data_IF_396482006177
#
_entry.id   IF_396482006177
#
_cell.length_a   1.000
_cell.length_b   1.000
_cell.length_c   1.000
_cell.angle_alpha   90.00
_cell.angle_beta   90.00
_cell.angle_gamma   90.00
#
_symmetry.space_group_name_H-M   'P 1'
#
loop_
_entity.id
_entity.type
_entity.pdbx_description
1 polymer ?
#
# COMPACT_ATOMS: atom_id res chain seq x y z
N UNK A 1 -13.75 4.20 -30.03
CA UNK A 1 -12.82 4.44 -30.30
C UNK A 1 -11.89 2.84 -30.44
N UNK A 2 -10.96 2.91 -31.45
CA UNK A 2 -9.91 1.84 -31.35
C UNK A 2 -9.99 1.22 -30.78
N UNK A 3 -9.33 -0.30 -30.34
CA UNK A 3 -8.78 -0.74 -29.04
C UNK A 3 -7.08 -0.56 -29.07
N UNK A 4 -6.52 -0.03 -29.62
CA UNK A 4 -4.92 0.54 -29.23
C UNK A 4 -5.27 1.74 -29.04
N UNK A 5 -6.39 2.50 -29.12
CA UNK A 5 -6.33 4.25 -28.59
C UNK A 5 -6.96 3.66 -26.89
N UNK A 6 -7.71 2.85 -26.96
CA UNK A 6 -8.21 2.54 -25.49
C UNK A 6 -6.80 2.21 -24.38
N UNK A 7 -6.02 1.00 -24.90
CA UNK A 7 -4.53 1.01 -24.09
C UNK A 7 -4.13 1.85 -24.53
N UNK A 8 -3.56 3.31 -25.22
CA UNK A 8 -2.87 4.09 -25.25
C UNK A 8 -3.19 5.30 -23.77
N UNK A 9 -4.76 5.43 -23.56
CA UNK A 9 -4.90 6.29 -22.63
C UNK A 9 -5.13 5.81 -21.41
N UNK A 10 -5.41 4.39 -21.17
CA UNK A 10 -5.09 3.62 -20.15
C UNK A 10 -3.53 3.89 -19.63
N UNK A 11 -2.64 4.01 -20.70
CA UNK A 11 -1.27 3.63 -20.16
C UNK A 11 -0.85 5.05 -19.65
N UNK A 12 -1.28 6.20 -20.49
CA UNK A 12 -1.44 7.38 -19.97
C UNK A 12 -2.03 7.60 -18.64
N UNK A 13 -3.09 7.71 -18.77
CA UNK A 13 -3.74 7.38 -17.44
C UNK A 13 -2.59 7.06 -15.79
N UNK A 14 -2.24 5.88 -16.27
CA UNK A 14 -1.86 5.33 -14.81
C UNK A 14 -0.06 5.74 -15.22
N UNK A 15 0.44 6.76 -16.32
CA UNK A 15 1.91 7.76 -15.88
C UNK A 15 1.50 8.91 -15.40
N UNK A 16 0.45 9.08 -15.57
CA UNK A 16 0.23 10.51 -14.83
C UNK A 16 -0.61 10.50 -13.76
N UNK A 17 -1.24 9.15 -13.27
CA UNK A 17 -1.55 8.54 -11.85
C UNK A 17 -0.30 8.64 -10.95
N UNK A 18 0.89 8.07 -11.64
CA UNK A 18 1.89 8.25 -10.70
C UNK A 18 2.68 9.35 -10.30
N UNK A 19 2.73 10.09 -11.20
CA UNK A 19 3.12 11.57 -11.45
C UNK A 19 2.67 12.44 -10.06
N UNK A 20 1.13 12.31 -10.48
CA UNK A 20 0.44 12.80 -9.33
C UNK A 20 0.68 12.20 -7.96
N UNK A 21 0.90 10.55 -7.84
CA UNK A 21 1.16 10.31 -6.49
C UNK A 21 2.53 10.37 -5.69
N UNK A 22 3.60 10.59 -6.68
CA UNK A 22 4.79 11.42 -6.70
C UNK A 22 4.84 12.88 -5.92
N UNK A 23 3.45 13.70 -5.52
CA UNK A 23 3.41 15.45 -5.45
C UNK A 23 4.30 15.40 -3.90
N UNK A 24 4.54 14.65 -3.50
CA UNK A 24 5.20 15.02 -2.22
C UNK A 24 6.89 14.99 -2.53
N UNK A 25 6.93 13.95 -3.27
CA UNK A 25 8.87 14.13 -3.52
C UNK A 25 9.02 15.37 -4.27
N UNK A 26 7.70 15.94 -5.33
CA UNK A 26 7.95 16.86 -6.15
C UNK A 26 8.06 18.06 -5.77
N UNK A 27 7.28 18.37 -4.50
CA UNK A 27 7.24 19.05 -3.99
C UNK A 27 8.13 19.42 -2.63
N UNK A 28 8.88 18.47 -1.92
CA UNK A 28 10.08 18.33 -1.48
C UNK A 28 11.22 18.75 -1.81
N UNK A 29 11.66 18.40 -3.60
CA UNK A 29 12.07 18.73 -4.25
C UNK A 29 13.11 17.56 -4.32
N UNK A 30 13.02 16.19 -3.93
CA UNK A 30 13.55 15.05 -3.39
C UNK A 30 12.74 13.86 -3.10
N UNK A 31 12.99 12.80 -3.37
CA UNK A 31 12.13 11.61 -2.71
C UNK A 31 12.31 12.30 -1.29
N UNK A 32 11.31 11.91 -0.27
CA UNK A 32 11.22 11.70 0.66
C UNK A 32 12.03 10.43 1.78
N UNK A 33 12.75 11.08 2.60
CA UNK A 33 13.80 10.37 3.10
C UNK A 33 13.43 10.02 4.55
N UNK A 34 13.11 8.65 5.50
CA UNK A 34 13.40 8.38 6.70
C UNK A 34 14.14 7.92 7.59
N UNK A 35 14.28 7.63 8.68
CA UNK A 35 15.40 6.89 9.50
C UNK A 35 16.00 5.90 9.54
N UNK A 36 15.01 4.80 9.11
CA UNK A 36 15.18 3.81 8.06
C UNK A 36 15.90 3.64 6.70
N UNK A 37 15.53 4.47 5.85
CA UNK A 37 15.65 5.06 4.60
C UNK A 37 17.37 4.95 4.08
N UNK A 38 18.31 4.86 5.25
CA UNK A 38 19.37 4.89 4.72
C UNK A 38 19.82 3.30 4.98
N UNK A 39 19.14 2.54 5.29
CA UNK A 39 19.40 1.21 6.12
C UNK A 39 18.91 0.45 4.63
N UNK A 40 17.81 1.11 3.90
CA UNK A 40 17.35 0.67 2.75
C UNK A 40 18.39 0.56 1.47
N UNK A 41 18.43 1.76 1.37
CA UNK A 41 19.58 2.45 0.44
C UNK A 41 21.23 1.10 0.80
N UNK A 42 21.76 1.58 1.75
CA UNK A 42 22.97 0.89 1.90
C UNK A 42 23.12 -0.81 2.20
N UNK A 43 22.14 -1.26 2.38
CA UNK A 43 21.99 -2.93 2.18
C UNK A 43 21.53 -3.32 0.90
N UNK A 44 20.80 -2.02 -0.08
CA UNK A 44 20.48 -2.28 -1.59
C UNK A 44 22.15 -2.58 -2.51
N UNK A 45 22.96 -2.00 -1.66
CA UNK A 45 24.63 -1.74 -3.03
C UNK A 45 25.50 -2.36 -2.11
N UNK A 46 25.69 -2.44 -0.65
CA UNK A 46 26.46 -3.11 0.02
C UNK A 46 26.41 -4.40 0.05
N UNK A 47 27.84 -5.26 -0.53
CA UNK A 47 27.92 -6.19 -0.19
C UNK A 47 27.52 -6.95 1.35
N UNK A 48 27.89 -5.95 2.25
CA UNK A 48 27.59 -6.37 3.59
C UNK A 48 26.33 -6.78 4.20
N UNK A 49 26.41 -8.56 4.89
CA UNK A 49 25.30 -9.01 5.49
C UNK A 49 24.41 -8.58 6.11
N UNK A 50 22.68 -8.25 5.16
CA UNK A 50 22.09 -7.15 5.24
C UNK A 50 21.41 -7.45 6.87
N UNK A 51 21.47 -6.31 7.73
CA UNK A 51 21.40 -6.28 9.29
C UNK A 51 19.83 -5.64 9.11
N UNK A 52 18.63 -5.10 8.65
CA UNK A 52 17.67 -5.26 8.81
C UNK A 52 16.57 -6.34 7.80
N UNK A 53 15.40 -6.54 8.53
CA UNK A 53 14.49 -7.19 7.89
C UNK A 53 13.48 -7.28 6.96
N UNK A 54 14.20 -6.23 6.17
CA UNK A 54 13.38 -5.40 4.78
C UNK A 54 14.15 -6.09 3.89
N UNK A 55 14.99 -6.76 3.72
CA UNK A 55 15.83 -6.91 2.36
C UNK A 55 15.39 -7.12 1.22
N UNK A 56 14.15 -7.25 1.10
CA UNK A 56 13.43 -7.42 -0.42
C UNK A 56 13.25 -6.19 -1.04
N UNK A 57 12.80 -5.25 -0.05
CA UNK A 57 12.85 -3.47 -0.28
C UNK A 57 14.49 -2.80 -0.68
N UNK A 58 15.20 -3.37 -0.08
CA UNK A 58 16.87 -3.05 -0.47
C UNK A 58 16.93 -3.36 -1.58
N UNK A 59 16.49 -4.55 -1.72
CA UNK A 59 16.60 -5.12 -3.42
C UNK A 59 15.92 -4.25 -4.33
N UNK A 60 14.94 -4.24 -4.33
CA UNK A 60 13.83 -3.34 -4.75
C UNK A 60 14.35 -2.01 -5.37
N UNK A 61 14.91 -1.19 -4.03
CA UNK A 61 15.66 0.14 -4.43
C UNK A 61 17.30 0.34 -5.14
N UNK A 62 17.65 -0.80 -4.80
CA UNK A 62 18.81 -0.91 -5.85
C UNK A 62 18.21 -0.73 -7.52
N UNK A 63 17.51 -2.07 -7.87
CA UNK A 63 17.52 -2.62 -9.11
C UNK A 63 16.25 -1.12 -9.80
N UNK A 64 15.32 -0.98 -8.98
CA UNK A 64 14.29 0.38 -9.19
C UNK A 64 14.96 1.53 -9.66
N UNK A 65 16.36 2.16 -8.85
CA UNK A 65 17.21 2.78 -9.25
C UNK A 65 17.97 2.88 -9.99
N UNK A 66 18.42 1.97 -10.86
CA UNK A 66 19.32 1.58 -11.66
C UNK A 66 20.72 2.38 -11.28
N UNK A 67 20.84 2.41 -9.98
CA UNK A 67 21.98 2.60 -9.36
C UNK A 67 22.06 4.41 -9.77
N UNK A 68 21.21 4.74 -10.37
CA UNK A 68 21.47 6.37 -11.16
C UNK A 68 20.60 7.58 -9.82
N UNK A 69 19.41 7.31 -9.90
CA UNK A 69 18.59 8.22 -8.89
C UNK A 69 17.44 7.67 -7.89
N UNK A 70 17.34 7.81 -7.07
CA UNK A 70 16.06 7.52 -5.79
C UNK A 70 14.64 7.93 -6.57
N UNK A 71 14.81 9.06 -7.44
CA UNK A 71 13.24 9.02 -8.25
C UNK A 71 12.44 7.92 -8.67
N UNK A 72 13.40 7.01 -9.70
CA UNK A 72 13.16 5.98 -10.32
C UNK A 72 12.63 5.00 -9.45
N UNK A 73 12.73 4.73 -8.00
CA UNK A 73 12.48 4.32 -6.61
C UNK A 73 10.85 4.90 -6.26
N UNK A 74 10.63 6.02 -6.18
CA UNK A 74 9.32 6.40 -5.53
C UNK A 74 8.51 6.33 -7.30
N UNK A 75 8.91 6.61 -8.07
CA UNK A 75 8.20 6.61 -9.69
C UNK A 75 7.85 5.17 -9.73
N UNK A 76 8.35 4.01 -9.31
CA UNK A 76 8.23 2.60 -9.63
C UNK A 76 7.04 2.44 -8.51
N UNK A 77 7.28 2.52 -7.59
CA UNK A 77 6.82 2.17 -6.60
C UNK A 77 5.18 2.73 -6.60
N UNK A 78 5.12 3.91 -6.98
CA UNK A 78 3.84 5.02 -7.46
C UNK A 78 3.36 4.05 -8.63
N UNK A 79 3.56 3.65 -9.84
CA UNK A 79 2.87 2.78 -10.94
C UNK A 79 2.46 1.91 -10.23
N UNK A 80 3.25 1.23 -9.51
CA UNK A 80 2.46 -0.17 -9.14
C UNK A 80 1.25 0.23 -8.86
N UNK A 81 1.53 1.04 -7.10
CA UNK A 81 -0.19 1.28 -6.55
C UNK A 81 -0.94 1.40 -7.79
N UNK A 82 -0.67 2.67 -8.55
CA UNK A 82 -1.85 3.23 -9.50
C UNK A 82 -2.27 2.52 -11.10
N UNK A 83 -1.53 1.21 -11.09
CA UNK A 83 -1.89 -0.04 -11.77
C UNK A 83 -2.74 -0.29 -10.94
N UNK A 84 -3.13 -1.07 -9.69
CA UNK A 84 -3.96 -1.69 -8.88
C UNK A 84 -4.67 -0.79 -9.17
N UNK A 85 -5.16 0.68 -8.34
CA UNK A 85 -5.98 0.99 -8.38
C UNK A 85 -6.52 0.87 -9.43
N UNK A 86 -6.08 1.69 -10.56
CA UNK A 86 -6.66 1.56 -11.73
C UNK A 86 -7.42 0.31 -12.38
N UNK A 87 -7.23 -1.01 -12.21
CA UNK A 87 -8.04 -1.87 -11.64
C UNK A 87 -8.90 -1.84 -11.36
N UNK A 88 -9.43 -1.59 -9.97
CA UNK A 88 -10.13 -1.10 -9.11
C UNK A 88 -11.69 -0.71 -10.04
N UNK A 89 -11.01 0.55 -10.41
CA UNK A 89 -12.19 1.37 -11.60
C UNK A 89 -12.05 0.88 -12.93
N UNK A 90 -11.49 0.07 -13.11
CA UNK A 90 -11.45 -1.10 -14.48
C UNK A 90 -13.13 -1.84 -14.24
N UNK A 91 -12.93 -2.93 -13.25
CA UNK A 91 -13.48 -3.71 -12.62
C UNK A 91 -14.72 -2.98 -12.40
N UNK A 92 -15.10 -1.95 -11.43
CA UNK A 92 -16.34 -1.31 -11.26
C UNK A 92 -16.64 -0.64 -11.13
N UNK A 93 -16.38 0.12 -12.54
CA UNK A 93 -17.05 1.14 -13.06
C UNK A 93 -16.91 0.84 -14.97
N UNK A 94 -18.09 0.35 -15.33
CA UNK A 94 -18.56 -0.24 -16.73
C UNK A 94 -17.93 0.76 -17.71
N UNK A 95 -18.45 2.13 -17.44
CA UNK A 95 -18.36 3.23 -18.53
C UNK A 95 -17.15 4.07 -17.94
N UNK A 96 -16.53 3.97 -19.38
CA UNK A 96 -15.25 4.26 -20.09
C UNK A 96 -15.06 5.93 -19.68
N UNK A 97 -15.67 6.79 -19.69
CA UNK A 97 -15.50 8.43 -19.33
C UNK A 97 -15.77 8.79 -18.00
N UNK A 98 -16.66 7.79 -17.22
CA UNK A 98 -16.73 8.16 -15.95
C UNK A 98 -15.86 7.68 -14.79
N UNK A 99 -15.22 6.30 -15.40
CA UNK A 99 -13.97 5.56 -15.26
C UNK A 99 -12.91 6.21 -14.78
N UNK A 100 -12.39 7.13 -15.60
CA UNK A 100 -11.46 7.80 -15.99
C UNK A 100 -11.70 8.86 -15.25
N UNK A 101 -12.75 9.60 -14.83
CA UNK A 101 -12.82 11.01 -13.98
C UNK A 101 -12.98 10.29 -12.65
N UNK A 102 -13.59 9.16 -12.28
CA UNK A 102 -13.58 8.89 -10.85
C UNK A 102 -12.36 8.28 -10.03
N UNK A 103 -11.32 7.72 -11.35
CA UNK A 103 -10.13 7.18 -11.10
C UNK A 103 -9.35 8.73 -10.39
N UNK A 104 -9.10 9.42 -12.00
CA UNK A 104 -8.30 10.46 -11.30
C UNK A 104 -9.06 11.46 -9.88
N UNK A 105 -10.30 11.43 -9.92
CA UNK A 105 -10.43 11.97 -9.10
C UNK A 105 -10.33 11.76 -7.79
N UNK A 106 -10.35 10.09 -7.69
CA UNK A 106 -9.80 9.28 -6.07
C UNK A 106 -8.25 9.63 -6.38
N UNK A 107 -7.26 9.53 -7.17
CA UNK A 107 -5.88 10.01 -7.04
C UNK A 107 -5.62 11.27 -6.66
N UNK A 108 -6.74 12.00 -7.17
CA UNK A 108 -6.20 13.69 -6.62
C UNK A 108 -6.55 13.77 -4.93
N UNK A 109 -7.93 13.15 -4.74
CA UNK A 109 -8.11 12.98 -3.19
C UNK A 109 -7.01 12.62 -2.33
N UNK A 110 -6.54 11.22 -2.73
CA UNK A 110 -5.88 10.78 -2.15
C UNK A 110 -4.62 11.14 -1.74
N UNK A 111 -4.10 11.90 -3.05
CA UNK A 111 -2.90 12.37 -3.14
C UNK A 111 -2.42 13.86 -2.35
N UNK A 112 -3.52 14.81 -2.32
CA UNK A 112 -3.62 16.08 -1.45
C UNK A 112 -4.31 15.74 -0.30
N UNK A 113 -5.09 15.01 -0.17
CA UNK A 113 -6.00 15.42 1.19
C UNK A 113 -5.61 14.12 2.23
N UNK A 114 -4.87 13.17 2.02
CA UNK A 114 -4.20 11.79 2.22
C UNK A 114 -2.98 11.62 2.70
N UNK A 115 -2.50 10.42 3.10
CA UNK A 115 -0.89 10.29 3.18
C UNK A 115 -0.81 9.47 1.93
N UNK A 116 -1.07 9.27 1.03
CA UNK A 116 -1.16 8.10 -0.28
C UNK A 116 0.16 8.55 -1.02
N UNK A 117 0.41 9.98 -1.11
CA UNK A 117 1.11 10.80 -1.84
C UNK A 117 2.36 10.78 -0.85
N UNK A 118 2.54 10.39 0.27
CA UNK A 118 3.62 10.61 1.05
C UNK A 118 4.23 9.31 1.35
N UNK A 119 3.35 8.36 0.97
CA UNK A 119 3.66 7.00 1.58
C UNK A 119 4.68 6.29 0.21
N UNK A 120 3.79 7.20 -0.93
CA UNK A 120 4.23 6.51 -2.34
C UNK A 120 5.74 7.49 -2.62
N UNK A 121 5.76 8.71 -1.79
CA UNK A 121 7.22 9.84 -2.40
C UNK A 121 8.04 9.38 -1.37
N UNK A 122 8.22 8.28 -0.20
CA UNK A 122 9.60 7.76 0.90
C UNK A 122 9.83 6.53 0.25
N UNK A 123 11.08 6.81 0.33
CA UNK A 123 11.82 5.78 0.21
C UNK A 123 11.91 4.67 1.52
N UNK A 124 10.89 3.90 1.70
CA UNK A 124 9.88 3.01 2.45
C UNK A 124 8.89 1.70 2.22
N UNK A 125 8.97 0.67 2.81
CA UNK A 125 7.95 -0.54 2.13
C UNK A 125 6.87 -0.47 2.35
N UNK A 126 6.24 0.21 2.98
CA UNK A 126 5.03 0.78 3.84
C UNK A 126 4.24 0.87 2.73
N UNK A 127 4.17 1.66 1.64
CA UNK A 127 3.49 1.22 0.33
C UNK A 127 2.99 0.56 -0.15
N UNK A 128 3.87 -0.54 -0.08
CA UNK A 128 3.85 -2.06 -0.52
C UNK A 128 2.69 -2.77 0.35
N UNK A 129 2.60 -2.49 1.25
CA UNK A 129 1.06 -3.02 2.13
C UNK A 129 0.03 -2.83 1.65
N UNK A 130 -0.39 -1.71 1.67
CA UNK A 130 -1.55 -1.01 0.41
C UNK A 130 -1.63 -2.09 -0.64
N UNK A 131 -0.39 -1.59 -1.37
CA UNK A 131 -1.17 -2.31 -2.68
C UNK A 131 -1.12 -3.47 -2.48
N UNK A 132 -0.08 -4.46 -1.79
CA UNK A 132 -0.75 -6.09 -1.95
C UNK A 132 -1.57 -5.96 -1.25
N UNK A 133 -2.63 -5.57 -0.12
CA UNK A 133 -3.97 -5.41 0.12
C UNK A 133 -5.07 -5.01 -1.32
N UNK A 134 -4.60 -4.10 -1.88
CA UNK A 134 -5.65 -3.78 -3.14
C UNK A 134 -5.62 -5.37 -3.99
N UNK A 135 -4.11 -5.47 -3.95
CA UNK A 135 -4.25 -6.65 -4.92
C UNK A 135 -5.03 -7.74 -4.77
N UNK A 136 -4.90 -8.31 -3.44
CA UNK A 136 -5.72 -9.40 -2.66
C UNK A 136 -7.31 -9.18 -2.82
N UNK A 137 -7.48 -7.69 -2.73
CA UNK A 137 -8.59 -7.23 -2.89
C UNK A 137 -9.64 -7.75 -4.09
N UNK A 138 -8.79 -7.10 -4.93
CA UNK A 138 -9.28 -7.60 -6.44
C UNK A 138 -9.30 -8.93 -6.90
N UNK A 139 -8.32 -10.23 -6.54
CA UNK A 139 -8.73 -11.46 -6.80
C UNK A 139 -9.77 -12.15 -5.86
N UNK A 140 -10.29 -11.24 -4.79
CA UNK A 140 -11.31 -11.89 -4.08
C UNK A 140 -12.34 -11.02 -4.63
N UNK A 141 -13.13 -10.22 -5.49
CA UNK A 141 -13.79 -9.58 -5.54
C UNK A 141 -14.24 -9.77 -6.92
N UNK A 142 -13.44 -9.63 -7.99
CA UNK A 142 -13.41 -9.59 -9.43
C UNK A 142 -13.64 -11.07 -9.68
N UNK A 143 -14.98 -11.61 -9.88
CA UNK A 143 -15.59 -12.25 -10.80
C UNK A 143 -14.87 -13.22 -12.12
N UNK A 144 -14.92 -12.51 -12.55
CA UNK A 144 -13.98 -12.72 -14.05
C UNK A 144 -12.90 -11.77 -14.13
N UNK A 145 -11.55 -12.41 -13.82
CA UNK A 145 -10.09 -12.19 -14.41
C UNK A 145 -9.94 -12.85 -15.35
N UNK A 146 -9.50 -12.31 -16.83
CA UNK A 146 -8.78 -12.48 -17.47
C UNK A 146 -7.15 -13.22 -17.03
N UNK A 147 -6.91 -14.04 -17.64
CA UNK A 147 -5.48 -14.80 -17.01
C UNK A 147 -4.18 -14.03 -16.69
N UNK A 148 -4.27 -12.81 -18.29
CA UNK A 148 -3.22 -12.08 -18.09
C UNK A 148 -3.47 -11.26 -16.61
N UNK A 149 -4.64 -10.13 -16.62
CA UNK A 149 -4.55 -9.99 -15.26
C UNK A 149 -4.71 -10.35 -13.92
N UNK A 150 -5.41 -11.51 -14.20
CA UNK A 150 -4.74 -12.62 -12.20
C UNK A 150 -3.12 -12.62 -12.55
N UNK A 151 -2.71 -12.98 -13.47
CA UNK A 151 -1.38 -13.04 -13.32
C UNK A 151 -0.52 -11.68 -13.19
N UNK A 152 -0.57 -10.54 -13.43
CA UNK A 152 -0.07 -9.47 -13.36
C UNK A 152 -0.55 -8.88 -11.72
N UNK A 153 -1.59 -9.02 -11.17
CA UNK A 153 -2.50 -8.89 -10.09
C UNK A 153 -1.79 -10.09 -8.98
N UNK A 154 -1.45 -10.91 -9.34
CA UNK A 154 -1.04 -11.76 -8.67
C UNK A 154 0.39 -11.73 -8.23
N UNK A 155 1.51 -11.31 -9.25
CA UNK A 155 2.57 -11.04 -9.54
C UNK A 155 3.11 -9.62 -9.00
N UNK A 156 2.05 -8.98 -8.77
CA UNK A 156 2.33 -7.24 -7.88
C UNK A 156 2.00 -7.90 -6.62
N UNK A 157 0.57 -8.59 -5.96
CA UNK A 157 0.85 -8.87 -4.33
C UNK A 157 1.87 -9.70 -4.08
N UNK A 158 2.03 -10.92 -4.86
CA UNK A 158 3.11 -11.14 -4.16
C UNK A 158 4.24 -10.72 -4.05
N UNK A 159 4.99 -9.92 -4.85
CA UNK A 159 6.17 -9.15 -4.86
C UNK A 159 5.87 -7.57 -3.41
N UNK A 160 5.17 -7.16 -3.56
CA UNK A 160 4.43 -6.50 -2.51
C UNK A 160 4.04 -6.73 -1.07
N UNK A 161 4.00 -8.27 -1.18
CA UNK A 161 3.71 -8.62 -0.02
C UNK A 161 4.95 -8.32 0.92
N UNK A 162 6.07 -9.48 0.24
CA UNK A 162 6.97 -9.78 0.23
C UNK A 162 8.07 -8.44 0.56
N UNK A 163 7.94 -7.41 0.28
CA UNK A 163 8.94 -5.90 0.62
C UNK A 163 8.46 -6.14 2.17
N UNK A 164 7.39 -6.88 3.16
CA UNK A 164 7.50 -6.11 4.79
C UNK A 164 7.00 -7.28 5.26
N UNK A 165 7.49 -7.81 6.26
CA UNK A 165 7.70 -9.35 7.38
C UNK A 165 6.04 -9.11 7.45
N UNK A 166 5.35 -7.56 8.35
CA UNK A 166 4.23 -7.95 8.86
C UNK A 166 3.29 -8.05 7.50
N UNK A 167 3.05 -7.09 6.34
CA UNK A 167 2.57 -7.37 4.70
C UNK A 167 2.34 -9.01 5.28
N UNK A 168 3.31 -9.95 4.95
CA UNK A 168 3.24 -11.38 4.88
C UNK A 168 2.27 -11.96 6.10
N UNK A 169 2.55 -11.84 7.29
CA UNK A 169 1.97 -11.92 8.54
C UNK A 169 0.27 -11.78 8.23
N UNK A 170 0.26 -10.52 7.69
CA UNK A 170 -1.72 -9.66 7.19
C UNK A 170 -2.19 -10.75 6.49
N UNK A 171 -1.59 -10.86 5.13
CA UNK A 171 -1.99 -12.29 4.21
C UNK A 171 -2.15 -13.14 4.55
N UNK A 172 -1.28 -13.70 5.38
CA UNK A 172 -1.54 -15.24 6.17
C UNK A 172 -2.85 -15.19 6.99
N UNK A 173 -3.12 -14.23 7.54
CA UNK A 173 -4.16 -13.66 9.01
C UNK A 173 -5.36 -13.52 7.63
N UNK A 174 -5.06 -12.85 6.57
CA UNK A 174 -6.75 -12.16 5.86
C UNK A 174 -6.98 -13.79 5.27
N UNK A 175 -6.01 -14.79 4.92
CA UNK A 175 -6.44 -16.10 3.94
C UNK A 175 -7.19 -17.08 4.95
N UNK A 176 -6.76 -17.23 6.58
CA UNK A 176 -6.82 -17.75 7.38
C UNK A 176 -8.69 -17.59 7.78
N UNK A 177 -8.27 -15.99 7.97
CA UNK A 177 -9.79 -15.50 8.13
C UNK A 177 -10.77 -15.33 6.77
N UNK A 178 -10.71 -15.86 5.87
CA UNK A 178 -11.27 -15.80 4.55
C UNK A 178 -12.55 -16.78 4.26
N UNK A 179 -11.94 -18.11 5.10
CA UNK A 179 -13.30 -18.69 5.02
C UNK A 179 -14.53 -18.34 6.04
N UNK A 180 -13.89 -17.48 7.31
CA UNK A 180 -14.92 -16.97 8.01
C UNK A 180 -15.41 -16.12 7.57
N UNK A 181 -14.98 -15.39 6.89
CA UNK A 181 -15.69 -14.06 6.05
C UNK A 181 -16.50 -14.41 5.72
N UNK A 182 -16.05 -15.24 4.34
CA UNK A 182 -16.89 -16.29 3.47
C UNK A 182 -18.20 -16.60 4.06
N UNK A 183 -18.41 -17.59 5.32
CA UNK A 183 -19.30 -17.99 6.12
C UNK A 183 -20.09 -16.98 6.32
N UNK A 184 -20.32 -15.38 6.45
CA UNK A 184 -20.65 -14.66 7.00
C UNK A 184 -21.36 -13.58 6.06
N UNK A 185 -20.71 -13.73 4.81
CA UNK A 185 -20.97 -13.34 3.73
C UNK A 185 -22.80 -14.58 3.17
N UNK A 186 -23.59 -13.83 3.26
CA UNK A 186 -25.21 -14.03 3.31
C UNK A 186 -25.63 -13.62 1.82
N UNK A 187 -25.62 -14.48 1.02
CA UNK A 187 -26.42 -14.11 -0.52
C UNK A 187 -25.96 -14.43 -1.95
N UNK A 188 -27.05 -14.44 -2.76
CA UNK A 188 -26.95 -14.59 -3.92
C UNK A 188 -25.77 -15.21 -4.75
N UNK A 189 -24.90 -14.20 -4.39
CA UNK A 189 -23.54 -13.95 -4.87
C UNK A 189 -22.67 -14.89 -4.13
N UNK A 190 -23.12 -16.26 -4.52
CA UNK A 190 -22.28 -17.71 -4.13
C UNK A 190 -20.49 -17.46 -4.91
N UNK A 191 -19.56 -16.48 -4.48
CA UNK A 191 -18.58 -16.96 -5.04
C UNK A 191 -17.96 -18.44 -5.00
N UNK A 192 -17.02 -18.73 -6.27
CA UNK A 192 -16.91 -20.19 -6.53
C UNK A 192 -15.69 -20.39 -5.36
N UNK A 193 -15.99 -20.57 -4.31
CA UNK A 193 -15.02 -20.82 -2.94
C UNK A 193 -13.35 -21.46 -3.37
N UNK A 194 -13.92 -22.54 -4.90
CA UNK A 194 -12.56 -23.09 -4.88
C UNK A 194 -11.58 -22.46 -5.81
N UNK A 195 -11.95 -21.74 -6.75
CA UNK A 195 -11.59 -20.41 -7.28
C UNK A 195 -11.04 -19.83 -6.13
N UNK A 196 -11.74 -18.95 -5.40
CA UNK A 196 -11.24 -18.23 -4.85
C UNK A 196 -9.68 -19.12 -4.03
N UNK A 197 -10.19 -19.84 -3.35
CA UNK A 197 -9.29 -20.38 -2.27
C UNK A 197 -8.05 -21.10 -2.90
N UNK A 198 -7.94 -21.48 -4.52
CA UNK A 198 -6.81 -21.62 -5.28
C UNK A 198 -6.08 -20.78 -5.67
N UNK A 199 -6.58 -19.42 -5.84
CA UNK A 199 -5.85 -18.28 -6.24
C UNK A 199 -5.21 -17.66 -5.31
N UNK A 200 -5.71 -17.76 -3.72
CA UNK A 200 -5.34 -17.04 -2.42
C UNK A 200 -4.01 -18.36 -1.86
N UNK A 201 -4.11 -19.93 -2.33
CA UNK A 201 -3.56 -20.57 -2.08
C UNK A 201 -1.87 -20.21 -2.71
N UNK A 202 -1.92 -19.70 -3.96
CA UNK A 202 -0.78 -19.65 -4.68
C UNK A 202 -0.70 -18.45 -4.06
N UNK A 203 -0.91 -17.21 -4.44
CA UNK A 203 -0.68 -16.03 -3.46
C UNK A 203 0.40 -15.85 -2.27
N UNK A 204 -0.52 -16.85 -1.55
CA UNK A 204 0.10 -16.90 -0.19
C UNK A 204 1.24 -17.97 -0.04
N UNK A 205 1.49 -19.31 -0.94
CA UNK A 205 2.49 -20.01 -1.08
C UNK A 205 3.96 -19.27 -1.55
N UNK A 206 3.59 -18.65 -2.83
CA UNK A 206 4.52 -17.97 -2.90
C UNK A 206 4.72 -16.92 -2.38
N UNK A 207 4.36 -15.95 -1.80
CA UNK A 207 4.49 -14.61 -1.10
C UNK A 207 5.61 -16.02 0.19
N UNK A 208 5.03 -16.58 1.00
CA UNK A 208 5.56 -17.28 1.64
C UNK A 208 6.87 -17.90 1.23
N UNK A 209 7.14 -18.30 0.33
CA UNK A 209 8.36 -18.98 -0.68
C UNK A 209 9.55 -18.31 -0.82
N UNK A 210 9.04 -16.96 -1.40
CA UNK A 210 9.83 -15.86 -2.12
C UNK A 210 10.51 -15.17 -0.34
N UNK A 211 9.82 -14.80 0.73
CA UNK A 211 10.21 -14.27 1.84
C UNK A 211 11.16 -15.60 2.31
N UNK A 212 11.08 -16.72 2.09
CA UNK A 212 11.53 -17.76 2.81
C UNK A 212 12.72 -17.78 2.03
N UNK A 213 12.94 -17.89 1.07
CA UNK A 213 14.10 -17.99 0.04
C UNK A 213 15.28 -16.59 -0.01
N UNK A 214 14.48 -15.42 0.32
CA UNK A 214 15.21 -14.11 0.40
C UNK A 214 15.57 -14.46 2.21
N UNK A 215 15.25 -14.53 3.08
CA UNK A 215 15.81 -14.90 4.32
C UNK A 215 16.87 -16.33 4.51
N UNK A 216 16.65 -16.79 3.89
CA UNK A 216 17.97 -17.87 3.48
C UNK A 216 19.40 -17.46 2.89
N UNK A 217 18.72 -16.38 1.91
CA UNK A 217 19.98 -16.12 1.34
C UNK A 217 20.87 -15.04 2.38
N UNK A 218 20.16 -14.08 3.09
CA UNK A 218 20.48 -13.77 3.89
C UNK A 218 20.99 -13.35 4.94
N UNK A 219 20.96 -14.95 5.35
CA UNK A 219 20.92 -15.53 6.79
C UNK A 219 21.05 -15.28 7.79
N UNK A 220 19.86 -14.95 8.07
CA UNK A 220 19.21 -14.16 9.14
C UNK A 220 18.19 -15.26 9.73
N UNK A 221 18.05 -15.19 11.17
CA UNK A 221 16.54 -16.24 11.38
C UNK A 221 15.57 -15.52 13.02
N UNK A 222 15.65 -14.06 12.64
CA UNK A 222 15.81 -12.88 14.12
C UNK A 222 14.11 -12.43 13.45
N UNK A 223 13.46 -13.19 13.22
CA UNK A 223 11.78 -12.78 13.20
C UNK A 223 10.72 -13.86 14.10
N UNK A 224 11.75 -13.88 15.28
CA UNK A 224 10.87 -14.20 16.72
C UNK A 224 9.52 -13.69 16.77
N UNK A 225 8.59 -14.17 16.43
CA UNK A 225 7.17 -13.04 16.97
C UNK A 225 7.45 -13.30 18.24
N UNK A 226 7.74 -12.08 19.22
CA UNK A 226 7.53 -11.86 20.73
C UNK A 226 6.40 -11.36 21.39
N UNK A 227 5.89 -12.70 22.04
CA UNK A 227 4.34 -13.17 22.60
C UNK A 227 4.19 -11.48 23.83
N UNK A 228 5.49 -10.88 24.11
CA UNK A 228 5.64 -9.78 25.15
C UNK A 228 5.07 -8.39 24.32
N UNK A 229 5.45 -8.27 22.53
CA UNK A 229 5.35 -7.41 22.74
C UNK A 229 3.51 -7.00 21.75
N UNK A 230 3.19 -8.62 21.81
CA UNK A 230 1.97 -8.36 21.14
C UNK A 230 1.36 -7.91 22.38
N UNK A 231 0.87 -8.60 23.51
CA UNK A 231 0.31 -8.07 24.61
C UNK A 231 0.41 -6.41 24.69
N UNK A 232 1.74 -5.79 24.87
CA UNK A 232 2.15 -4.27 24.92
C UNK A 232 1.55 -3.35 23.75
N UNK A 233 1.32 -4.26 22.29
CA UNK A 233 0.70 -3.57 21.24
C UNK A 233 -0.84 -3.62 21.49
N UNK A 234 -1.34 -4.51 21.92
CA UNK A 234 -2.48 -4.77 22.33
C UNK A 234 -3.15 -3.27 23.47
N UNK A 235 -2.28 -3.42 24.86
CA UNK A 235 -2.60 -2.68 25.26
C UNK A 235 -2.11 -0.93 25.06
N UNK A 236 -1.67 -0.84 23.75
CA UNK A 236 -1.39 0.43 23.06
C UNK A 236 -2.31 0.91 22.42
N UNK A 237 -2.92 -0.02 22.11
CA UNK A 237 -4.11 0.12 20.52
C UNK A 237 -4.76 1.65 21.03
N UNK A 238 -5.18 1.35 22.17
CA UNK A 238 -6.12 2.65 22.74
C UNK A 238 -5.40 4.36 22.83
N UNK A 239 -3.57 3.91 23.37
CA UNK A 239 -3.09 4.85 23.15
C UNK A 239 -2.89 5.75 21.54
N UNK A 240 -2.56 4.76 20.91
CA UNK A 240 -2.21 4.36 19.96
C UNK A 240 -3.30 5.00 18.70
N UNK A 241 -4.74 4.34 18.69
CA UNK A 241 -5.60 5.23 18.22
C UNK A 241 -5.85 6.97 18.72
N UNK A 242 -5.22 7.31 19.85
CA UNK A 242 -5.23 8.72 19.87
C UNK A 242 -4.14 9.57 19.01
N UNK A 243 -2.87 8.32 18.67
CA UNK A 243 -2.07 9.01 18.18
C UNK A 243 -1.86 8.49 16.40
N UNK A 244 -3.03 8.23 15.68
CA UNK A 244 -2.88 7.93 14.47
C UNK A 244 -2.72 9.21 13.56
N UNK A 245 -1.26 9.75 13.70
CA UNK A 245 -1.05 10.66 13.22
C UNK A 245 0.19 10.28 12.14
N UNK A 246 0.29 11.15 11.35
CA UNK A 246 1.31 10.92 10.13
C UNK A 246 2.64 11.17 11.51
N UNK A 247 3.78 10.19 11.43
CA UNK A 247 4.75 10.44 12.37
C UNK A 247 5.56 11.59 12.14
N UNK A 248 5.76 12.50 13.14
CA UNK A 248 6.52 13.59 13.16
C UNK A 248 8.14 13.67 12.07
N UNK A 249 7.78 13.38 11.15
CA UNK A 249 9.16 13.41 10.40
C UNK A 249 10.16 14.13 10.96
N UNK A 250 10.95 13.76 11.50
CA UNK A 250 12.44 14.17 12.16
C UNK A 250 13.13 14.52 10.87
N UNK A 251 13.54 15.59 11.14
CA UNK A 251 14.61 16.02 10.06
C UNK A 251 15.74 15.01 10.07
N UNK A 252 16.52 14.82 9.23
CA UNK A 252 17.22 13.58 8.91
C UNK A 252 18.35 14.56 9.70
N UNK A 253 19.25 14.27 10.24
CA UNK A 253 20.28 14.82 10.89
C UNK A 253 21.36 14.80 9.52
N UNK A 254 21.91 15.53 9.58
CA UNK A 254 22.74 16.00 8.72
C UNK A 254 23.83 14.78 8.46
N UNK A 255 24.05 14.52 9.76
CA UNK A 255 24.38 13.04 9.39
C UNK A 255 24.46 11.78 9.95
N UNK A 256 23.16 11.79 9.39
CA UNK A 256 22.39 10.71 9.58
C UNK A 256 22.45 9.20 8.46
N UNK A 257 22.36 8.18 8.98
CA UNK A 257 22.35 7.36 7.74
C UNK A 257 22.08 7.28 6.81
N UNK A 258 20.59 8.10 6.51
CA UNK A 258 19.61 8.18 5.02
C UNK A 258 20.61 9.13 4.15
N UNK A 259 21.22 10.71 5.02
CA UNK A 259 22.13 10.94 4.19
C UNK A 259 23.66 10.91 3.51
N UNK A 260 24.09 9.81 4.63
CA UNK A 260 25.70 8.99 4.14
C UNK A 260 25.09 8.42 3.25
N UNK A 261 23.89 7.64 3.29
CA UNK A 261 24.01 6.42 2.23
C UNK A 261 23.68 7.21 0.76
N UNK A 262 22.63 8.39 0.79
CA UNK A 262 22.41 8.80 -0.19
C UNK A 262 23.89 9.43 -0.85
N UNK A 263 24.97 10.19 -0.27
CA UNK A 263 26.19 10.56 -0.08
C UNK A 263 26.80 9.07 -0.95
N UNK A 264 26.51 7.79 -0.23
CA UNK A 264 27.94 7.10 -0.92
C UNK A 264 27.27 6.37 -2.02
N UNK A 265 25.86 6.37 -2.25
CA UNK A 265 25.45 5.46 -3.31
C UNK A 265 24.96 6.13 -4.37
N UNK A 266 24.57 7.61 -4.04
CA UNK A 266 23.52 8.79 -5.18
C UNK A 266 24.24 10.08 -5.63
N UNK A 267 25.59 9.96 -5.11
CA UNK A 267 26.66 10.94 -5.44
C UNK A 267 25.93 12.25 -6.15
N UNK A 268 25.13 11.78 -7.36
CA UNK A 268 24.71 12.62 -8.29
C UNK A 268 23.37 13.56 -7.85
N UNK A 269 22.53 12.83 -6.77
CA UNK A 269 21.87 13.88 -6.07
C UNK A 269 21.39 14.42 -4.98
N UNK A 270 23.00 14.04 -4.19
CA UNK A 270 23.37 14.61 -2.87
C UNK A 270 23.10 15.93 -2.83
N UNK A 271 23.31 17.02 -4.21
CA UNK A 271 22.78 18.41 -4.19
C UNK A 271 21.60 18.48 -4.04
N UNK A 272 21.18 17.71 -4.18
CA UNK A 272 18.87 18.33 -4.77
C UNK A 272 18.54 17.11 -2.95
N UNK A 273 19.16 16.18 -2.80
CA UNK A 273 18.83 16.06 -1.03
C UNK A 273 19.22 16.93 -0.41
N UNK A 274 20.33 17.75 0.01
CA UNK A 274 20.43 18.83 0.67
C UNK A 274 19.65 20.21 0.75
N UNK A 275 19.24 20.27 -1.05
CA UNK A 275 18.34 21.14 -1.08
C UNK A 275 16.80 21.00 -0.73
N UNK A 276 16.43 19.96 -0.36
CA UNK A 276 15.25 19.64 0.06
C UNK A 276 14.61 20.21 1.39
N UNK A 277 13.17 20.50 0.78
CA UNK A 277 12.69 21.17 1.95
C UNK A 277 12.35 20.91 3.42
N UNK A 278 12.69 19.07 3.26
CA UNK A 278 12.83 18.29 4.50
C UNK A 278 13.85 18.33 5.04
N UNK A 279 15.31 18.11 4.60
CA UNK A 279 16.41 18.83 5.06
C UNK A 279 16.76 20.26 5.61
N UNK A 280 15.76 21.66 4.94
CA UNK A 280 15.84 22.52 5.05
C UNK A 280 14.73 22.98 6.65
N UNK A 281 13.86 21.53 6.74
CA UNK A 281 12.64 21.99 7.87
C UNK A 281 11.72 22.67 7.21
N UNK A 282 11.76 23.11 6.08
CA UNK A 282 10.45 23.88 5.81
C UNK A 282 9.34 22.96 5.32
N UNK A 283 9.11 21.52 5.71
CA UNK A 283 8.36 20.93 5.17
C UNK A 283 7.31 20.54 6.29
N UNK A 284 6.61 21.22 7.02
CA UNK A 284 5.31 20.44 7.67
C UNK A 284 4.42 19.85 7.01
N UNK A 285 3.86 18.23 7.80
CA UNK A 285 3.40 17.84 7.00
C UNK A 285 1.58 17.89 7.78
N UNK A 286 1.73 18.78 9.19
CA UNK A 286 0.52 19.18 9.91
C UNK A 286 -0.54 19.66 9.21
N UNK A 287 -0.86 20.35 7.85
CA UNK A 287 -2.25 20.11 7.64
C UNK A 287 -2.66 18.92 6.93
N UNK A 288 -1.99 18.01 6.48
CA UNK A 288 -2.73 16.62 5.80
C UNK A 288 -2.81 15.95 7.35
N UNK A 289 -2.00 15.92 8.05
CA UNK A 289 -2.43 15.25 9.50
C UNK A 289 -3.87 15.38 9.75
N UNK A 290 -4.35 17.00 9.83
CA UNK A 290 -5.53 17.74 9.94
C UNK A 290 -6.54 17.28 8.81
N UNK A 291 -6.02 17.03 7.83
CA UNK A 291 -6.84 16.83 6.36
C UNK A 291 -7.00 14.72 6.59
N UNK A 292 -6.06 14.67 7.10
CA UNK A 292 -6.30 12.86 7.16
C UNK A 292 -7.10 12.28 8.41
N UNK A 293 -7.06 12.72 9.43
CA UNK A 293 -8.09 12.52 10.46
C UNK A 293 -9.55 12.87 10.01
N UNK A 294 -9.94 14.48 9.36
CA UNK A 294 -11.62 14.48 9.22
C UNK A 294 -11.89 13.84 8.10
N UNK A 295 -10.86 13.61 6.99
CA UNK A 295 -11.60 12.52 5.90
C UNK A 295 -11.52 11.20 6.39
N UNK A 296 -10.57 10.44 7.58
CA UNK A 296 -10.96 9.60 7.76
C UNK A 296 -12.32 9.17 8.71
N UNK A 297 -12.24 10.10 9.83
CA UNK A 297 -13.61 10.20 10.42
C UNK A 297 -14.78 10.02 9.08
N UNK A 298 -14.83 10.94 8.50
CA UNK A 298 -16.20 11.25 7.54
C UNK A 298 -16.16 9.81 6.47
N UNK A 299 -15.52 9.53 5.87
CA UNK A 299 -14.83 8.09 5.15
C UNK A 299 -15.07 7.20 6.24
N UNK A 300 -14.85 6.88 7.72
CA UNK A 300 -15.46 6.17 8.16
C UNK A 300 -16.89 6.04 8.58
N UNK A 301 -17.22 6.83 8.70
CA UNK A 301 -18.92 7.09 8.81
C UNK A 301 -19.68 6.96 8.26
N UNK A 302 -19.20 7.49 6.55
CA UNK A 302 -19.95 6.97 5.62
C UNK A 302 -19.79 5.51 5.11
N UNK A 303 -18.77 4.90 5.71
CA UNK A 303 -18.73 3.91 5.62
C UNK A 303 -19.57 2.49 6.19
N UNK A 304 -19.63 3.42 7.78
CA UNK A 304 -20.25 2.79 8.49
C UNK A 304 -22.38 2.74 7.95
N UNK A 305 -22.52 3.89 7.77
CA UNK A 305 -23.57 4.15 7.12
C UNK A 305 -24.10 3.86 6.07
N UNK A 306 -23.04 3.04 5.15
CA UNK A 306 -23.41 2.27 3.83
C UNK A 306 -23.38 0.79 4.30
N UNK A 307 -22.77 0.70 5.08
CA UNK A 307 -22.89 -0.94 5.53
C UNK A 307 -24.46 -0.95 6.41
N UNK A 308 -24.71 -0.26 7.10
CA UNK A 308 -26.61 -0.16 7.54
C UNK A 308 -27.06 -0.24 6.64
N UNK A 309 -26.99 0.82 5.85
CA UNK A 309 -28.00 1.04 4.51
C UNK A 309 -28.16 -0.31 3.44
N UNK A 310 -26.77 -0.87 3.48
CA UNK A 310 -26.85 -1.76 2.30
C UNK A 310 -26.94 -3.12 3.24
N UNK A 311 -27.30 -3.21 4.54
CA UNK A 311 -27.59 -4.59 5.54
C UNK A 311 -26.10 -5.51 5.33
N UNK A 312 -25.22 -4.78 5.15
CA UNK A 312 -24.13 -5.50 5.35
C UNK A 312 -23.52 -6.45 4.13
N UNK A 313 -24.45 -6.11 2.96
CA UNK A 313 -24.68 -6.90 1.61
C UNK A 313 -22.95 -6.05 0.79
N UNK A 314 -22.60 -5.04 1.00
CA UNK A 314 -21.44 -4.28 0.97
C UNK A 314 -20.01 -5.26 1.10
N UNK A 315 -19.95 -6.06 0.47
CA UNK A 315 -18.33 -7.05 1.13
C UNK A 315 -16.84 -6.50 0.77
N UNK A 316 -17.16 -5.29 -0.43
CA UNK A 316 -15.74 -4.72 -0.28
C UNK A 316 -15.11 -3.50 1.09
N UNK A 317 -16.35 -3.02 1.33
CA UNK A 317 -15.83 -2.11 2.81
C UNK A 317 -15.97 -3.25 3.78
N UNK A 318 -16.54 -3.77 4.08
CA UNK A 318 -16.36 -4.89 4.97
C UNK A 318 -14.57 -5.65 5.00
N UNK A 319 -14.32 -5.82 3.79
CA UNK A 319 -13.47 -6.47 3.70
C UNK A 319 -11.58 -5.69 3.87
N UNK A 320 -11.90 -3.95 3.51
CA UNK A 320 -11.48 -3.32 3.78
C UNK A 320 -10.82 -2.57 4.92
N UNK A 321 -12.29 -2.88 6.01
CA UNK A 321 -12.42 -2.70 7.57
C UNK A 321 -11.71 -3.63 8.16
N UNK A 322 -12.11 -5.07 8.04
CA UNK A 322 -11.26 -5.97 8.58
C UNK A 322 -9.71 -6.06 8.16
N UNK A 323 -9.42 -6.21 7.16
CA UNK A 323 -7.91 -5.89 6.36
C UNK A 323 -7.14 -4.54 7.04
N UNK A 324 -7.95 -3.82 7.33
CA UNK A 324 -6.99 -2.80 7.97
C UNK A 324 -6.82 -3.02 9.37
N UNK A 325 -7.87 -3.25 10.11
CA UNK A 325 -7.75 -4.07 11.39
C UNK A 325 -6.71 -5.08 11.41
N UNK A 326 -6.61 -6.25 10.55
CA UNK A 326 -5.59 -6.90 11.26
C UNK A 326 -4.47 -6.46 10.61
N UNK A 327 -4.26 -5.85 9.50
CA UNK A 327 -2.58 -4.80 9.06
C UNK A 327 -2.45 -4.06 10.62
N UNK A 328 -3.05 -3.73 11.28
CA UNK A 328 -3.05 -3.10 12.41
C UNK A 328 -2.75 -3.41 13.62
N UNK A 329 -3.49 -4.72 13.73
CA UNK A 329 -3.02 -6.13 14.77
C UNK A 329 -1.97 -6.51 14.85
N UNK A 330 -1.03 -7.15 13.26
CA UNK A 330 -0.05 -7.75 13.02
C UNK A 330 0.83 -6.91 13.38
N UNK A 331 0.90 -5.27 12.82
CA UNK A 331 2.00 -4.15 12.57
C UNK A 331 2.53 -4.21 14.34
N UNK A 332 1.29 -3.52 14.78
CA UNK A 332 0.98 -4.02 16.61
C UNK A 332 2.10 -4.96 17.39
N UNK A 333 1.95 -6.01 16.98
CA UNK A 333 2.54 -6.94 17.65
C UNK A 333 3.89 -7.48 17.28
N UNK A 334 4.24 -7.03 15.34
CA UNK A 334 5.47 -7.49 15.12
C UNK A 334 6.50 -6.46 15.50
N UNK A 335 6.53 -5.31 15.49
CA UNK A 335 7.12 -4.19 15.70
C UNK A 335 7.20 -3.45 17.39
N UNK A 336 6.66 -4.25 18.00
CA UNK A 336 6.16 -3.74 19.58
C UNK A 336 5.92 -1.97 19.78
N UNK A 337 6.12 -1.48 18.94
CA UNK A 337 5.98 -0.06 18.39
C UNK A 337 5.36 0.36 17.41
N UNK A 338 4.42 0.99 17.39
CA UNK A 338 3.46 1.61 15.85
C UNK A 338 4.15 2.65 15.46
N UNK A 339 5.49 2.81 15.67
CA UNK A 339 5.75 3.95 15.12
C UNK A 339 5.67 4.07 13.06
N UNK A 340 6.06 3.34 12.84
CA UNK A 340 5.40 2.40 10.78
C UNK A 340 4.14 2.59 10.97
N UNK A 341 3.12 3.43 11.66
CA UNK A 341 1.86 3.36 12.09
C UNK A 341 0.58 3.13 11.14
N UNK A 342 -0.53 3.13 11.32
CA UNK A 342 -2.06 2.98 10.20
C UNK A 342 -1.73 3.95 8.96
N UNK A 343 -1.17 4.95 9.02
CA UNK A 343 -0.91 6.26 8.33
C UNK A 343 -0.62 5.45 6.53
N UNK A 344 0.43 4.47 6.49
CA UNK A 344 0.27 3.94 5.44
C UNK A 344 -0.93 3.30 4.29
N UNK A 345 -1.83 3.44 5.41
CA UNK A 345 -2.76 2.40 4.73
C UNK A 345 -4.48 2.87 4.72
N UNK A 346 -4.28 3.92 5.94
CA UNK A 346 -5.73 4.94 5.73
C UNK A 346 -6.35 5.32 5.03
N UNK A 347 -5.13 6.00 3.67
CA UNK A 347 -5.96 6.09 3.05
C UNK A 347 -6.89 5.83 1.49
N UNK A 348 -7.22 3.99 1.87
CA UNK A 348 -7.75 3.33 1.22
C UNK A 348 -9.07 3.28 1.33
N UNK A 349 -9.42 3.58 2.77
CA UNK A 349 -10.84 3.80 2.67
C UNK A 349 -11.79 4.91 2.38
N UNK A 350 -11.46 5.67 1.71
CA UNK A 350 -12.33 5.89 0.57
C UNK A 350 -12.60 5.46 -0.31
N UNK A 351 -12.19 4.63 -1.09
CA UNK A 351 -12.13 3.64 -2.14
C UNK A 351 -13.23 3.69 -2.39
N UNK A 352 -14.25 2.40 -1.62
CA UNK A 352 -15.52 2.40 -1.67
C UNK A 352 -16.59 3.15 -2.06
N UNK A 353 -16.30 4.91 -1.56
CA UNK A 353 -17.15 5.64 -1.64
C UNK A 353 -17.10 6.17 -3.04
N UNK A 354 -15.96 5.96 -3.45
CA UNK A 354 -15.77 6.45 -5.04
C UNK A 354 -16.09 5.43 -6.20
N UNK A 355 -16.37 4.40 -5.76
CA UNK A 355 -16.95 3.04 -6.31
C UNK A 355 -18.23 3.03 -6.64
N UNK A 356 -18.86 3.47 -4.85
CA UNK A 356 -20.43 3.27 -4.78
C UNK A 356 -21.69 4.27 -5.62
N UNK A 357 -21.52 5.57 -6.18
CA UNK A 357 -22.26 6.05 -6.70
C UNK A 357 -22.37 5.72 -8.34
N UNK A 358 -21.72 4.27 -9.03
CA UNK A 358 -21.64 3.55 -9.85
C UNK A 358 -22.14 2.62 -9.86
N UNK A 359 -22.06 2.08 -8.93
CA UNK A 359 -22.82 0.56 -8.62
C UNK A 359 -24.33 0.53 -9.15
N UNK A 360 -24.19 -0.15 -10.18
CA UNK A 360 -25.82 0.06 -10.87
C UNK A 360 -26.65 -0.74 -9.70
N UNK A 361 -27.86 0.18 -9.11
CA UNK A 361 -29.09 -0.87 -8.33
C UNK A 361 -29.54 -1.74 -9.32
N UNK A 362 -28.23 -2.54 -9.71
CA UNK A 362 -28.70 -4.02 -10.29
C UNK A 362 -29.75 -4.50 -9.13
N UNK A 363 -30.66 -4.47 -9.45
CA UNK A 363 -31.73 -5.18 -9.48
C UNK A 363 -31.21 -7.06 -10.12
N UNK A 364 -30.97 -7.66 -9.48
CA UNK A 364 -29.60 -8.75 -10.13
C UNK A 364 -30.48 -9.79 -10.00
N UNK A 365 -31.71 -9.64 -10.63
CA UNK A 365 -32.24 -10.70 -10.90
C UNK A 365 -33.00 -10.63 -12.36
N UNK A 366 -32.05 -10.32 -13.22
CA UNK A 366 -32.71 -10.19 -14.88
C UNK A 366 -31.49 -9.86 -15.52
N UNK A 367 -30.86 -11.11 -16.02
CA UNK A 367 -30.13 -11.70 -17.06
C UNK A 367 -29.65 -12.90 -16.94
#
# INVERSE_FOLDING_TARGET
MSSKQKIKEELFAIVIGALILCFYALNNKFPLLFEKSGNFIDNGFSEKKHTTGESLYSFFVAHASWGKSLWFVVYSQSVLLILVLYYYFHFFIENHRSRLIYYYGYIFFISFLMSASIAASTISPIIFGSTSLLSIGLLFFVKHLNFERTLIISVIAIVSSAMDTATILTMALIFVASPVIYLFIKGEQRVNWRTLFSRFAIVGMFSIALFLSVNKVTGKSETGFQWNNWHAGLRNLTVEFKSISIPKFKKPTVEGPAITAVENWFTSDIRECYLSKQIAGAETFDMIRMSQWMVLLLTTCACIYLLIKTKFHNNLILYLLASLLLTFIVRSGVSGKLEDGLWGFVWILPLPLFLFPVLPNHNLNEK
#
